data_IF_653194765326
#
_entry.id   IF_653194765326
#
_cell.length_a   1.000
_cell.length_b   1.000
_cell.length_c   1.000
_cell.angle_alpha   90.00
_cell.angle_beta   90.00
_cell.angle_gamma   90.00
#
_symmetry.space_group_name_H-M   'P 1'
#
loop_
_entity.id
_entity.type
_entity.pdbx_description
1 polymer ?
#
# COMPACT_ATOMS: atom_id res chain seq x y z
N UNK A 1 -7.26 -1.25 7.21
CA UNK A 1 -5.88 -0.71 5.64
C UNK A 1 -5.15 -2.12 5.71
N UNK A 2 -4.54 -3.24 6.71
CA UNK A 2 -3.42 -4.35 6.70
C UNK A 2 -4.19 -5.30 5.58
N UNK A 3 -5.84 -5.96 6.35
CA UNK A 3 -6.62 -6.50 5.34
C UNK A 3 -7.03 -6.05 3.68
N UNK A 4 -6.68 -4.89 4.00
CA UNK A 4 -7.34 -4.48 2.54
C UNK A 4 -5.92 -4.66 1.34
N UNK A 5 -5.20 -4.90 2.21
CA UNK A 5 -3.55 -5.07 1.39
C UNK A 5 -3.23 -6.14 1.02
N UNK A 6 -3.68 -6.85 2.13
CA UNK A 6 -3.30 -8.44 2.00
C UNK A 6 -4.55 -9.26 1.03
N UNK A 7 -5.81 -8.36 0.36
CA UNK A 7 -7.02 -8.47 -0.03
C UNK A 7 -6.28 -8.07 -1.49
N UNK A 8 -5.50 -7.43 -1.73
CA UNK A 8 -4.55 -6.45 -3.10
C UNK A 8 -3.78 -7.38 -3.64
N UNK A 9 -3.52 -8.50 -2.59
CA UNK A 9 -2.22 -9.21 -2.91
C UNK A 9 -1.24 -9.66 -2.43
N UNK A 10 -1.32 -8.43 -1.42
CA UNK A 10 0.53 -8.65 -0.89
C UNK A 10 0.00 -9.81 0.59
N UNK A 11 1.95 -9.71 0.38
CA UNK A 11 1.67 -11.03 1.62
C UNK A 11 1.73 -9.85 3.44
N UNK A 12 1.30 -10.78 4.12
CA UNK A 12 1.21 -10.54 5.48
C UNK A 12 1.80 -9.56 6.50
N UNK A 13 2.93 -9.98 6.11
CA UNK A 13 4.07 -9.04 6.82
C UNK A 13 4.17 -7.69 6.50
N UNK A 14 4.35 -7.68 4.64
CA UNK A 14 4.48 -6.76 4.02
C UNK A 14 2.96 -5.49 4.06
N UNK A 15 2.08 -6.16 4.16
CA UNK A 15 0.85 -5.25 4.52
C UNK A 15 0.75 -4.67 6.05
N UNK A 16 1.05 -5.76 7.01
CA UNK A 16 1.26 -4.83 8.18
C UNK A 16 2.23 -3.19 8.28
N UNK A 17 3.54 -3.44 7.98
CA UNK A 17 4.33 -2.65 7.55
C UNK A 17 4.02 -1.05 6.70
N UNK A 18 2.99 -1.57 5.63
CA UNK A 18 2.93 -0.55 4.55
C UNK A 18 1.24 0.15 5.64
N UNK A 19 0.81 -0.70 6.30
CA UNK A 19 -0.67 0.15 6.89
C UNK A 19 -0.15 0.96 7.84
N UNK A 20 0.87 0.80 9.03
CA UNK A 20 1.49 1.53 9.72
C UNK A 20 1.43 3.12 8.78
N UNK A 21 2.45 3.10 7.85
CA UNK A 21 2.69 4.09 7.20
C UNK A 21 1.82 5.24 6.53
N UNK A 22 1.23 4.43 6.28
CA UNK A 22 -0.43 5.11 5.28
C UNK A 22 -1.80 5.40 6.14
N UNK A 23 -1.95 4.91 7.05
CA UNK A 23 -3.34 5.14 8.30
C UNK A 23 -2.85 6.39 8.43
N UNK A 24 -1.82 7.14 8.94
CA UNK A 24 -1.66 8.03 9.21
C UNK A 24 -1.56 9.75 8.21
N UNK A 25 -1.06 9.01 7.00
CA UNK A 25 -1.02 10.03 5.82
C UNK A 25 -2.37 10.10 5.17
N UNK A 26 -2.95 8.77 5.02
CA UNK A 26 -3.90 9.06 4.15
C UNK A 26 -5.00 9.59 4.71
N UNK A 27 -6.41 10.38 4.27
CA UNK A 27 -7.69 10.31 4.45
C UNK A 27 -8.25 9.44 4.44
N UNK A 28 -9.30 8.89 4.64
CA UNK A 28 -10.49 7.94 4.84
C UNK A 28 -10.74 7.46 3.24
N UNK A 29 -11.41 8.61 2.51
CA UNK A 29 -11.16 8.40 1.26
C UNK A 29 -10.38 7.87 0.23
N UNK A 30 -9.18 8.11 0.52
CA UNK A 30 -7.87 7.81 -0.43
C UNK A 30 -7.21 6.13 -0.10
N UNK A 31 -8.07 6.19 1.57
CA UNK A 31 -7.71 4.84 1.56
C UNK A 31 -8.76 3.56 1.04
N UNK A 32 -9.94 4.28 0.99
CA UNK A 32 -11.15 3.64 0.27
C UNK A 32 -10.40 3.07 -1.04
N UNK A 33 -9.95 4.06 -1.88
CA UNK A 33 -9.21 3.89 -2.96
C UNK A 33 -8.06 2.91 -3.31
N UNK A 34 -7.74 2.31 -2.22
CA UNK A 34 -6.45 1.37 -1.92
C UNK A 34 -7.81 0.00 -1.55
N UNK A 35 -8.87 0.13 -0.92
CA UNK A 35 -9.75 -0.84 -0.70
C UNK A 35 -10.13 -2.14 -2.06
N UNK A 36 -10.41 -0.59 -2.68
CA UNK A 36 -11.06 -1.53 -4.50
C UNK A 36 -10.06 -2.09 -5.42
N UNK A 37 -8.62 -1.77 -4.61
CA UNK A 37 -7.61 -2.36 -5.27
C UNK A 37 -7.65 -3.99 -5.22
N UNK A 38 -8.73 -5.09 -5.24
CA UNK A 38 -8.02 -6.47 -5.11
C UNK A 38 -7.72 -7.20 -6.23
N UNK A 39 -6.42 -8.15 -6.11
CA UNK A 39 -6.21 -8.82 -7.21
C UNK A 39 -5.26 -10.04 -6.39
N UNK A 40 -4.82 -10.85 -7.49
CA UNK A 40 -3.78 -12.12 -7.21
C UNK A 40 -2.97 -11.38 -6.25
N UNK A 41 -2.14 -12.60 -6.09
CA UNK A 41 -0.78 -11.90 -5.11
C UNK A 41 -0.09 -11.30 -6.30
N UNK A 42 0.73 -10.44 -5.84
CA UNK A 42 2.03 -9.65 -6.18
C UNK A 42 2.98 -9.41 -5.43
N UNK A 43 3.92 -8.65 -6.26
CA UNK A 43 5.26 -8.42 -4.94
C UNK A 43 4.65 -6.71 -4.79
N UNK A 44 5.96 -6.67 -4.05
CA UNK A 44 4.93 -5.08 -3.79
C UNK A 44 5.42 -4.04 -4.94
N UNK A 45 5.83 -4.48 -5.67
CA UNK A 45 6.76 -3.33 -6.86
C UNK A 45 5.49 -3.51 -7.86
N UNK A 46 4.65 -4.43 -7.85
CA UNK A 46 4.11 -4.46 -8.68
C UNK A 46 2.53 -4.24 -7.94
N UNK A 47 2.23 -4.01 -6.72
CA UNK A 47 1.30 -3.61 -6.24
C UNK A 47 1.36 -1.96 -6.40
N UNK A 48 2.55 -1.20 -6.31
CA UNK A 48 3.05 0.26 -6.38
C UNK A 48 2.39 0.59 -7.57
N UNK A 49 3.03 -0.03 -8.85
CA UNK A 49 2.44 -0.02 -10.47
C UNK A 49 0.98 -0.17 -10.90
N UNK A 50 0.04 -0.68 -9.91
CA UNK A 50 -1.45 -1.12 -9.73
C UNK A 50 -1.94 0.17 -8.92
N UNK A 51 -1.18 0.80 -8.06
CA UNK A 51 -1.71 1.87 -7.39
C UNK A 51 -1.74 3.04 -8.15
N UNK A 52 -0.63 3.08 -8.99
CA UNK A 52 -0.55 3.89 -10.06
C UNK A 52 -1.83 4.28 -10.68
N UNK A 53 -2.64 3.51 -10.94
CA UNK A 53 -3.68 3.28 -11.63
C UNK A 53 -5.16 3.99 -11.21
N UNK A 54 -4.91 5.02 -9.65
CA UNK A 54 -5.99 5.22 -9.09
C UNK A 54 -5.68 6.67 -9.52
N UNK A 55 -4.52 7.22 -9.80
CA UNK A 55 -4.16 8.61 -10.61
C UNK A 55 -4.86 9.60 -9.40
N UNK A 56 -4.49 9.42 -8.38
CA UNK A 56 -4.25 9.99 -6.95
C UNK A 56 -2.87 10.66 -6.44
N UNK A 57 -2.32 11.72 -6.49
CA UNK A 57 -0.99 11.59 -6.50
C UNK A 57 -0.90 11.61 -5.32
N UNK A 58 -1.37 12.05 -4.16
CA UNK A 58 -1.18 11.80 -2.60
C UNK A 58 -0.99 10.29 -2.20
N UNK A 59 -2.15 9.49 -2.67
CA UNK A 59 -2.45 7.97 -2.66
C UNK A 59 -0.75 7.34 -2.96
N UNK A 60 -0.44 7.47 -4.33
CA UNK A 60 0.84 6.98 -5.18
C UNK A 60 1.91 7.32 -4.23
N UNK A 61 2.18 9.02 -3.73
CA UNK A 61 3.20 9.19 -3.28
C UNK A 61 3.42 8.45 -1.77
N UNK A 62 2.64 8.44 -0.92
CA UNK A 62 2.49 7.55 0.03
C UNK A 62 2.64 6.09 0.75
N UNK A 63 2.16 5.50 -0.85
CA UNK A 63 1.75 4.16 -0.98
C UNK A 63 3.86 3.93 -1.60
N UNK A 64 4.26 4.43 -2.04
CA UNK A 64 5.38 4.12 -2.64
C UNK A 64 6.23 4.52 -1.70
N UNK A 65 6.52 5.45 -1.06
CA UNK A 65 7.03 6.02 0.13
C UNK A 65 7.16 4.62 1.07
N UNK A 66 5.92 4.62 1.53
CA UNK A 66 5.91 3.24 2.56
C UNK A 66 6.63 1.73 2.26
N UNK A 67 5.91 1.48 0.64
CA UNK A 67 7.06 0.26 0.13
C UNK A 67 8.44 0.31 0.25
N UNK A 68 8.96 2.07 -0.02
CA UNK A 68 10.29 1.94 -0.10
C UNK A 68 10.79 1.74 1.55
N UNK A 69 10.33 2.19 2.56
CA UNK A 69 10.67 2.06 4.17
C UNK A 69 10.45 0.55 4.28
N UNK A 70 9.39 0.26 3.74
CA UNK A 70 9.36 -1.80 4.07
C UNK A 70 9.93 -2.37 3.47
N UNK A 71 10.61 -2.32 2.50
CA UNK A 71 11.77 -2.67 1.66
C UNK A 71 13.55 -2.62 2.38
N UNK A 72 13.63 -1.64 2.92
CA UNK A 72 14.51 -1.21 2.96
C UNK A 72 15.12 -1.58 4.41
N UNK A 73 14.46 -2.21 5.47
CA UNK A 73 14.34 -2.97 6.31
C UNK A 73 15.13 -1.72 7.52
N UNK A 74 14.53 -0.83 7.12
CA UNK A 74 14.97 0.39 7.46
C UNK A 74 14.11 0.77 9.39
N UNK A 75 12.92 -0.36 9.38
CA UNK A 75 12.19 0.13 10.63
C UNK A 75 12.83 -1.55 11.69
N UNK A 76 12.67 -1.19 12.52
CA UNK A 76 13.89 -1.85 13.78
C UNK A 76 12.13 -1.68 14.89
#
# INVERSE_FOLDING_TARGET
MKSALVGAGLSEPVSACMAEHMVDKLTISQLRQLEALQGPKRSLFDYVMAVRRIQDPEVIRVTAAAAGLCMSGWER
#
